data_IF_592818019502
#
_entry.id   IF_592818019502
#
_cell.length_a   1.000
_cell.length_b   1.000
_cell.length_c   1.000
_cell.angle_alpha   90.00
_cell.angle_beta   90.00
_cell.angle_gamma   90.00
#
_symmetry.space_group_name_H-M   'P 1'
#
loop_
_entity.id
_entity.type
_entity.pdbx_description
1 polymer ?
#
# COMPACT_ATOMS: atom_id res chain seq x y z
N UNK A 1 28.67 -10.09 -1.22
CA UNK A 1 27.48 -10.69 -2.14
C UNK A 1 27.20 -9.76 -3.68
N UNK A 2 26.60 -10.72 -4.46
CA UNK A 2 25.74 -9.73 -5.37
C UNK A 2 24.58 -9.56 -4.57
N UNK A 3 24.16 -7.65 -4.73
CA UNK A 3 22.84 -7.51 -4.34
C UNK A 3 21.59 -8.37 -5.01
N UNK A 4 20.54 -8.41 -4.12
CA UNK A 4 19.16 -9.18 -4.92
C UNK A 4 18.36 -8.22 -6.09
N UNK A 5 17.80 -8.34 -6.67
CA UNK A 5 16.97 -7.68 -7.47
C UNK A 5 16.25 -6.78 -6.93
N UNK A 6 15.68 -6.97 -5.64
CA UNK A 6 14.69 -6.27 -4.97
C UNK A 6 16.04 -4.81 -4.64
N UNK A 7 17.09 -5.69 -3.95
CA UNK A 7 17.69 -4.27 -3.74
C UNK A 7 18.66 -3.61 -4.80
N UNK A 8 18.53 -3.68 -5.72
CA UNK A 8 18.95 -3.24 -7.02
C UNK A 8 17.61 -2.38 -7.32
N UNK A 9 16.10 -2.10 -6.84
CA UNK A 9 15.09 -1.47 -7.24
C UNK A 9 15.09 -0.74 -6.20
N UNK A 10 15.87 -0.43 -5.22
CA UNK A 10 15.86 0.11 -4.47
C UNK A 10 17.21 1.01 -3.89
N UNK A 11 17.89 1.11 -4.88
CA UNK A 11 18.97 1.53 -5.24
C UNK A 11 18.46 3.48 -5.17
N UNK A 12 19.58 4.18 -4.46
CA UNK A 12 19.34 5.51 -4.12
C UNK A 12 18.50 5.99 -2.94
N UNK A 13 18.33 7.27 -2.89
CA UNK A 13 17.63 8.08 -1.92
C UNK A 13 16.55 8.17 -1.82
N UNK A 14 15.43 7.79 -0.98
CA UNK A 14 14.03 7.70 -1.02
C UNK A 14 13.58 8.71 0.18
N UNK A 15 12.35 10.00 -0.73
CA UNK A 15 12.23 10.80 0.44
C UNK A 15 10.50 10.58 0.48
N UNK A 16 10.06 10.54 1.98
CA UNK A 16 8.41 10.66 2.06
C UNK A 16 7.95 11.12 3.10
N UNK A 17 6.58 11.66 3.07
CA UNK A 17 5.96 11.75 4.58
C UNK A 17 4.78 10.96 4.34
N UNK A 18 5.09 9.64 4.94
CA UNK A 18 3.75 9.14 5.06
C UNK A 18 3.05 9.29 6.09
N UNK A 19 1.57 9.66 6.26
CA UNK A 19 0.57 10.13 6.81
C UNK A 19 0.06 8.71 8.01
N UNK A 20 0.26 9.23 9.46
CA UNK A 20 -0.16 8.40 10.08
C UNK A 20 -2.08 8.42 10.59
N UNK A 21 -2.19 7.43 10.76
CA UNK A 21 -3.93 7.36 11.73
C UNK A 21 -3.76 6.05 12.94
N UNK A 22 -4.61 6.84 14.12
CA UNK A 22 -4.96 5.56 14.58
C UNK A 22 -6.03 4.57 14.02
N UNK A 23 -6.60 3.47 14.65
CA UNK A 23 -6.93 1.87 14.63
C UNK A 23 -8.64 2.32 13.28
N UNK A 24 -9.16 4.04 13.71
CA UNK A 24 -10.44 4.00 13.28
C UNK A 24 -10.54 5.02 12.09
N UNK A 25 -9.32 5.33 11.44
CA UNK A 25 -9.09 5.82 10.34
C UNK A 25 -8.68 7.51 10.66
N UNK A 26 -8.49 7.81 12.10
CA UNK A 26 -8.26 9.34 12.45
C UNK A 26 -6.78 9.79 12.27
N UNK A 27 -6.71 10.74 11.22
CA UNK A 27 -5.57 11.16 10.83
C UNK A 27 -4.68 12.03 11.94
N UNK A 28 -3.33 11.51 12.49
CA UNK A 28 -3.04 12.32 13.92
C UNK A 28 -1.69 12.74 13.34
N UNK A 29 -1.07 12.75 12.39
CA UNK A 29 0.36 13.47 11.86
C UNK A 29 1.07 12.46 10.67
N UNK A 30 1.80 13.02 10.77
CA UNK A 30 3.20 12.51 9.57
C UNK A 30 4.91 11.95 10.22
N UNK A 31 5.09 11.47 9.22
CA UNK A 31 6.34 10.95 9.45
C UNK A 31 7.61 11.47 8.15
N UNK A 32 8.04 12.14 8.75
CA UNK A 32 9.15 12.92 7.30
C UNK A 32 9.90 11.78 6.98
N UNK A 33 10.53 10.89 6.15
CA UNK A 33 11.41 10.07 6.32
C UNK A 33 12.27 10.01 4.99
N UNK A 34 13.80 10.20 5.32
CA UNK A 34 14.41 10.14 4.28
C UNK A 34 15.26 8.24 4.74
N UNK A 35 15.88 7.84 3.63
CA UNK A 35 16.31 6.15 4.04
C UNK A 35 16.75 6.04 2.36
N UNK A 36 17.76 5.47 2.57
CA UNK A 36 18.86 5.27 1.51
C UNK A 36 19.47 3.39 1.88
N UNK A 37 19.55 2.64 0.84
CA UNK A 37 19.75 1.36 1.25
C UNK A 37 21.34 1.51 0.13
N UNK A 38 22.63 1.03 0.57
CA UNK A 38 23.41 0.93 0.32
C UNK A 38 24.38 -0.24 0.02
N UNK A 39 24.68 -1.69 -0.93
CA UNK A 39 25.95 -2.40 -0.40
C UNK A 39 27.52 -2.08 -0.09
N UNK A 40 27.90 -2.24 0.79
CA UNK A 40 29.21 -1.94 1.22
C UNK A 40 29.82 -2.64 1.60
N UNK A 41 30.55 -3.10 0.45
CA UNK A 41 31.73 -4.44 0.91
C UNK A 41 30.94 -5.86 1.06
N UNK A 42 30.11 -5.80 0.14
CA UNK A 42 29.52 -6.96 -0.31
C UNK A 42 28.11 -7.25 1.20
N UNK A 43 28.17 -5.93 2.22
CA UNK A 43 27.42 -5.94 2.75
C UNK A 43 26.27 -4.84 2.67
N UNK A 44 24.74 -4.91 2.87
CA UNK A 44 23.33 -4.40 2.63
C UNK A 44 23.00 -3.80 4.14
N UNK A 45 23.19 -2.28 3.80
CA UNK A 45 23.39 -1.34 4.89
C UNK A 45 22.09 0.29 4.56
N UNK A 46 20.71 -0.23 5.44
CA UNK A 46 20.05 1.01 5.50
C UNK A 46 20.28 1.64 6.35
N UNK A 47 20.05 2.94 6.30
CA UNK A 47 19.88 4.40 7.02
C UNK A 47 17.99 5.23 6.80
N UNK A 48 17.88 5.24 8.06
CA UNK A 48 16.75 6.01 8.16
C UNK A 48 16.90 7.02 8.80
N UNK A 49 16.39 8.29 8.28
CA UNK A 49 16.31 9.36 8.83
C UNK A 49 15.11 9.56 9.27
N UNK A 50 14.64 10.24 10.11
CA UNK A 50 12.91 9.96 10.27
C UNK A 50 12.67 11.68 11.28
N UNK A 51 11.33 11.95 11.08
CA UNK A 51 11.20 13.27 12.00
C UNK A 51 9.79 13.41 12.15
N UNK A 52 9.33 12.63 13.12
CA UNK A 52 7.84 12.35 13.52
C UNK A 52 7.41 13.73 14.46
N UNK A 53 6.16 14.15 13.46
CA UNK A 53 5.18 15.10 13.83
C UNK A 53 3.77 14.52 14.02
N UNK A 54 3.23 13.92 15.17
CA UNK A 54 2.49 13.55 15.46
C UNK A 54 1.93 13.32 16.89
N UNK A 55 0.66 13.39 17.08
CA UNK A 55 -0.23 13.27 18.38
C UNK A 55 -0.64 11.48 18.63
N UNK A 56 -1.02 11.71 19.61
CA UNK A 56 -1.86 10.53 19.39
C UNK A 56 -0.99 9.21 20.27
N UNK A 57 -1.53 8.14 20.41
CA UNK A 57 -0.65 7.14 21.36
C UNK A 57 0.71 6.46 20.89
N UNK A 58 0.80 6.47 19.41
CA UNK A 58 2.44 6.55 18.74
C UNK A 58 3.39 7.42 19.22
N UNK A 59 3.32 8.61 19.68
CA UNK A 59 3.82 9.90 19.98
C UNK A 59 4.33 9.45 21.81
N UNK A 60 3.56 8.53 22.38
CA UNK A 60 4.09 8.23 23.79
C UNK A 60 4.72 6.89 23.53
N UNK A 61 4.46 6.34 23.03
CA UNK A 61 5.14 4.68 22.92
C UNK A 61 6.36 4.64 22.28
N UNK A 62 7.12 5.64 20.96
CA UNK A 62 8.04 5.29 20.24
C UNK A 62 8.88 6.83 20.10
N UNK A 63 10.15 6.81 20.45
CA UNK A 63 11.02 7.50 20.33
C UNK A 63 11.36 7.08 18.63
N UNK A 64 10.86 8.29 17.74
CA UNK A 64 11.58 8.33 16.56
C UNK A 64 13.20 9.02 16.40
N UNK A 65 13.90 8.17 15.91
CA UNK A 65 15.53 8.80 16.32
C UNK A 65 15.94 8.28 14.55
N UNK A 66 17.30 8.72 13.88
CA UNK A 66 17.92 8.52 12.80
C UNK A 66 18.57 6.83 13.22
N UNK A 67 18.83 5.92 12.80
CA UNK A 67 18.83 4.33 12.81
C UNK A 67 19.38 4.07 11.66
N UNK A 68 20.20 3.07 11.67
CA UNK A 68 20.70 1.90 10.79
C UNK A 68 20.81 0.70 11.04
N UNK A 69 20.46 -0.02 10.00
CA UNK A 69 20.40 -1.51 10.24
C UNK A 69 21.23 -2.10 8.91
N UNK A 70 21.38 -3.52 9.23
CA UNK A 70 22.13 -4.13 8.61
C UNK A 70 20.76 -5.51 7.55
N UNK A 71 20.98 -5.88 6.66
CA UNK A 71 20.11 -6.56 5.95
C UNK A 71 21.06 -8.07 5.33
N UNK A 72 20.77 -9.04 5.78
CA UNK A 72 20.97 -10.33 4.91
C UNK A 72 20.25 -10.23 3.90
N UNK A 73 20.50 -10.01 2.24
CA UNK A 73 19.93 -10.01 1.09
C UNK A 73 20.18 -11.40 0.31
N UNK A 74 18.61 -11.26 -0.16
CA UNK A 74 18.79 -12.39 -0.86
C UNK A 74 17.38 -12.44 -2.21
N UNK A 75 17.53 -13.08 -3.06
CA UNK A 75 16.23 -12.87 -4.07
C UNK A 75 15.07 -13.40 -3.34
N UNK A 76 14.87 -14.35 -2.59
CA UNK A 76 13.71 -14.95 -2.08
C UNK A 76 13.77 -14.22 -0.28
N UNK A 77 14.32 -14.24 0.48
CA UNK A 77 14.14 -13.97 1.85
C UNK A 77 15.56 -12.83 2.05
N UNK A 78 14.73 -11.64 3.17
CA UNK A 78 15.44 -10.63 3.49
C UNK A 78 15.20 -11.18 5.09
N UNK A 79 16.82 -10.84 5.39
CA UNK A 79 16.49 -10.64 6.94
C UNK A 79 17.06 -9.43 7.25
N UNK A 80 16.12 -8.63 8.58
CA UNK A 80 16.23 -6.94 8.45
C UNK A 80 17.22 -7.24 10.56
N UNK A 81 18.52 -6.65 10.51
CA UNK A 81 18.83 -7.00 11.98
C UNK A 81 19.49 -5.06 12.32
N UNK A 82 18.06 -4.54 12.89
CA UNK A 82 18.31 -3.56 13.29
C UNK A 82 18.78 -3.25 14.87
N UNK A 83 18.97 -2.34 15.67
CA UNK A 83 19.71 -2.10 16.58
C UNK A 83 18.78 -2.84 17.70
N UNK A 84 17.03 -2.67 17.77
CA UNK A 84 16.56 -2.94 18.38
C UNK A 84 15.60 -3.55 18.28
N UNK A 85 15.40 -3.58 16.91
CA UNK A 85 14.05 -4.74 16.53
C UNK A 85 14.91 -6.23 15.22
N UNK A 86 14.20 -6.84 15.40
CA UNK A 86 14.38 -7.90 14.07
C UNK A 86 13.32 -8.24 12.94
N UNK A 87 13.21 -8.33 11.67
CA UNK A 87 12.71 -7.98 10.42
C UNK A 87 12.71 -9.73 9.55
N UNK A 88 11.67 -9.75 8.49
CA UNK A 88 12.14 -10.12 7.53
C UNK A 88 11.26 -9.92 6.39
N UNK A 89 11.42 -10.13 5.06
CA UNK A 89 11.23 -9.32 4.21
C UNK A 89 10.91 -10.49 2.98
N UNK A 90 9.48 -10.84 2.09
CA UNK A 90 9.65 -11.42 1.52
C UNK A 90 9.38 -10.76 -0.27
N UNK A 91 10.22 -10.92 -1.16
CA UNK A 91 10.61 -9.94 -2.73
C UNK A 91 9.33 -10.74 -3.36
N UNK A 92 8.84 -10.06 -4.04
CA UNK A 92 7.68 -10.30 -5.01
C UNK A 92 7.88 -9.11 -6.53
N UNK A 93 9.22 -9.78 -6.97
CA UNK A 93 9.31 -8.46 -8.02
C UNK A 93 9.73 -7.24 -7.44
N UNK A 94 8.52 -6.09 -8.31
CA UNK A 94 8.19 -5.22 -7.80
C UNK A 94 7.81 -4.57 -6.19
N UNK A 95 7.60 -5.39 -5.39
CA UNK A 95 7.05 -5.67 -4.14
C UNK A 95 7.45 -6.35 -3.61
N UNK A 96 7.86 -6.05 -2.37
CA UNK A 96 8.16 -6.21 -1.31
C UNK A 96 6.93 -6.45 0.11
N UNK A 97 6.92 -7.55 0.70
CA UNK A 97 6.01 -7.83 1.96
C UNK A 97 7.18 -8.12 3.28
N UNK A 98 6.95 -7.15 4.18
CA UNK A 98 7.98 -7.43 5.57
C UNK A 98 7.34 -7.19 6.64
N UNK A 99 7.65 -7.88 7.81
CA UNK A 99 7.67 -7.66 9.20
C UNK A 99 8.62 -7.71 9.87
N UNK A 100 8.22 -7.02 11.01
CA UNK A 100 9.32 -6.37 12.16
C UNK A 100 8.77 -6.79 12.87
N UNK A 101 9.60 -7.04 14.18
CA UNK A 101 9.50 -7.39 15.89
C UNK A 101 10.38 -6.64 16.46
N UNK A 102 10.02 -5.31 17.54
CA UNK A 102 10.50 -4.87 17.96
C UNK A 102 10.44 -5.09 19.69
N UNK A 103 11.01 -6.05 20.61
CA UNK A 103 10.83 -6.23 22.13
C UNK A 103 10.68 -4.92 22.49
N UNK A 104 11.36 -3.98 22.43
CA UNK A 104 11.58 -2.59 23.17
C UNK A 104 9.98 -1.55 22.99
N UNK A 105 9.29 -2.01 21.83
CA UNK A 105 8.06 -1.08 21.88
C UNK A 105 6.83 -2.94 21.76
N UNK A 106 7.45 -3.38 21.84
CA UNK A 106 6.60 -4.68 22.11
C UNK A 106 5.60 -4.56 20.78
N UNK A 107 5.68 -4.32 19.75
CA UNK A 107 5.18 -4.25 18.30
C UNK A 107 5.31 -5.15 17.50
N UNK A 108 4.62 -5.09 16.66
CA UNK A 108 4.99 -5.78 15.01
C UNK A 108 4.20 -5.18 13.54
N UNK A 109 5.17 -4.53 13.22
CA UNK A 109 5.65 -4.29 11.84
C UNK A 109 5.10 -4.56 10.93
N UNK A 110 4.16 -4.57 10.19
CA UNK A 110 3.66 -5.15 8.82
C UNK A 110 3.64 -4.20 7.86
N UNK A 111 4.63 -4.38 6.90
CA UNK A 111 4.97 -3.72 5.86
C UNK A 111 4.62 -3.79 4.24
N UNK A 112 3.81 -3.50 3.35
CA UNK A 112 4.70 -3.51 2.20
C UNK A 112 5.24 -2.07 1.41
N UNK A 113 5.39 -2.78 0.86
CA UNK A 113 6.24 -1.41 -0.23
C UNK A 113 5.96 -1.86 -2.04
N UNK A 114 5.10 -1.13 -2.83
CA UNK A 114 5.33 -1.26 -4.17
C UNK A 114 5.82 -0.41 -5.01
N UNK A 115 7.08 -0.73 -5.96
CA UNK A 115 7.75 0.34 -6.65
C UNK A 115 6.92 0.67 -8.05
N UNK A 116 6.56 1.97 -7.89
CA UNK A 116 5.57 2.43 -9.34
C UNK A 116 6.24 2.75 -10.43
N UNK A 117 6.52 2.36 -11.77
CA UNK A 117 7.05 3.56 -12.68
C UNK A 117 8.41 3.15 -12.47
N UNK A 118 9.34 3.10 -11.44
CA UNK A 118 10.75 2.91 -10.92
C UNK A 118 11.31 3.64 -10.25
N UNK A 119 10.48 5.02 -9.97
CA UNK A 119 10.64 6.29 -9.23
C UNK A 119 9.97 6.60 -8.35
N UNK A 120 9.06 5.61 -7.74
CA UNK A 120 8.08 5.99 -6.82
C UNK A 120 7.90 4.62 -5.91
N UNK A 121 7.38 4.97 -4.87
CA UNK A 121 7.06 3.68 -3.76
C UNK A 121 5.85 4.41 -3.06
N UNK A 122 4.73 3.09 -3.15
CA UNK A 122 3.65 2.96 -2.64
C UNK A 122 4.28 2.29 -0.79
N UNK A 123 3.95 3.20 -0.40
CA UNK A 123 4.36 2.20 1.42
C UNK A 123 2.76 2.55 2.00
N UNK A 124 2.92 1.12 2.67
CA UNK A 124 1.40 1.01 3.40
C UNK A 124 2.46 0.28 4.51
N UNK A 125 1.71 0.59 5.98
CA UNK A 125 2.43 -0.07 7.05
C UNK A 125 1.23 -0.12 8.59
N UNK A 126 1.08 -1.48 8.85
CA UNK A 126 0.33 -1.78 9.81
C UNK A 126 1.07 -2.05 10.96
N UNK A 127 0.84 -1.59 12.46
CA UNK A 127 1.61 -1.77 13.64
C UNK A 127 0.46 -2.32 14.55
N UNK A 128 0.72 -3.55 15.26
CA UNK A 128 0.20 -4.10 16.13
C UNK A 128 1.09 -4.31 17.44
N UNK A 129 -0.30 -4.18 18.14
CA UNK A 129 -0.05 -4.55 19.76
C UNK A 129 -0.92 -5.88 20.06
N UNK A 130 -0.03 -7.05 19.97
CA UNK A 130 -0.48 -8.51 19.75
C UNK A 130 -1.48 -8.55 18.82
N UNK A 131 -2.56 -8.73 18.75
CA UNK A 131 -3.30 -8.94 17.55
C UNK A 131 -4.31 -8.15 17.41
N UNK A 132 -3.80 -6.46 17.79
CA UNK A 132 -4.78 -5.28 17.43
C UNK A 132 -3.75 -4.19 17.01
N UNK A 133 -4.23 -3.65 16.00
CA UNK A 133 -3.89 -2.61 15.61
C UNK A 133 -4.01 -1.21 15.96
N UNK A 134 -2.53 -0.54 16.45
CA UNK A 134 -2.68 1.01 17.16
C UNK A 134 -2.62 1.65 16.19
N UNK A 135 -1.70 1.46 15.37
CA UNK A 135 -1.45 2.59 14.18
C UNK A 135 -1.14 2.04 12.90
N UNK A 136 -1.01 3.11 11.64
CA UNK A 136 -1.27 3.02 10.60
C UNK A 136 -0.32 4.27 10.00
N UNK A 137 0.47 3.62 8.76
CA UNK A 137 1.02 4.31 8.14
C UNK A 137 1.05 4.70 6.38
N UNK A 138 0.54 5.60 5.91
CA UNK A 138 0.59 5.49 4.17
C UNK A 138 1.29 6.35 3.83
N UNK A 139 1.90 6.01 2.45
CA UNK A 139 2.37 7.08 2.10
C UNK A 139 3.21 6.69 0.55
N UNK A 140 3.51 7.62 -0.48
CA UNK A 140 4.44 7.92 -1.22
C UNK A 140 6.01 8.14 -1.03
N UNK A 141 7.20 7.25 -1.60
CA UNK A 141 8.13 8.20 -1.51
C UNK A 141 8.77 8.11 -3.34
N UNK A 142 9.66 9.25 -3.21
CA UNK A 142 10.15 9.30 -4.26
C UNK A 142 12.00 9.16 -4.14
N UNK A 143 12.42 8.29 -5.48
CA UNK A 143 13.99 8.17 -5.46
C UNK A 143 14.56 9.69 -5.67
N UNK A 144 15.77 9.74 -4.66
CA UNK A 144 16.76 10.70 -5.62
C UNK A 144 17.74 10.22 -5.43
N UNK A 145 18.93 10.30 -6.63
CA UNK A 145 20.27 9.74 -6.70
C UNK A 145 21.47 10.82 -6.64
N UNK A 146 20.97 12.28 -6.68
CA UNK A 146 22.30 13.17 -6.18
C UNK A 146 21.43 14.63 -5.82
N UNK A 147 20.22 14.33 -4.81
CA UNK A 147 19.84 15.25 -3.71
C UNK A 147 20.72 16.37 -2.81
N UNK A 148 21.94 15.83 -2.81
CA UNK A 148 22.90 16.82 -2.20
C UNK A 148 23.79 17.42 -3.34
N UNK A 149 23.16 17.33 -4.33
CA UNK A 149 24.63 17.92 -5.56
C UNK A 149 23.82 18.56 -5.93
N UNK A 150 22.67 18.44 -6.37
CA UNK A 150 21.76 18.96 -7.57
C UNK A 150 20.80 19.65 -6.62
N UNK A 151 20.81 20.80 -6.82
CA UNK A 151 19.44 21.93 -6.68
C UNK A 151 18.42 22.04 -6.84
N UNK A 152 17.95 21.25 -8.13
CA UNK A 152 17.00 21.22 -8.98
C UNK A 152 16.21 20.02 -8.53
N UNK A 153 17.18 18.81 -8.38
CA UNK A 153 16.58 17.60 -7.93
C UNK A 153 16.25 17.75 -6.11
N UNK A 154 16.82 18.36 -5.24
CA UNK A 154 16.42 19.15 -4.33
C UNK A 154 14.77 19.84 -4.20
N UNK A 155 15.09 20.56 -4.81
CA UNK A 155 13.85 21.66 -4.80
C UNK A 155 12.57 20.41 -5.43
N UNK A 156 12.65 19.93 -6.47
CA UNK A 156 11.74 18.99 -6.85
C UNK A 156 11.25 17.83 -5.86
N UNK A 157 12.04 17.34 -4.82
CA UNK A 157 11.96 16.19 -3.86
C UNK A 157 11.10 17.12 -2.81
N UNK A 158 12.21 18.14 -2.18
CA UNK A 158 11.16 18.97 -1.34
C UNK A 158 10.15 19.06 -1.69
N UNK A 159 9.57 19.85 -2.80
CA UNK A 159 8.15 19.63 -3.31
C UNK A 159 7.23 18.95 -3.06
N UNK A 160 7.81 18.01 -3.44
CA UNK A 160 7.52 16.43 -3.36
C UNK A 160 6.49 15.96 -1.81
N UNK A 161 7.87 16.00 -0.81
CA UNK A 161 7.53 15.59 0.35
C UNK A 161 6.65 16.38 1.05
N UNK A 162 6.80 18.00 0.50
CA UNK A 162 5.78 19.11 1.25
C UNK A 162 4.09 18.84 0.66
N UNK A 163 4.22 18.26 -0.89
CA UNK A 163 2.54 18.30 -1.76
C UNK A 163 2.13 16.75 -0.56
N UNK A 164 3.04 16.05 -0.20
CA UNK A 164 2.47 14.31 0.82
C UNK A 164 2.13 15.34 2.08
N UNK A 165 2.62 16.19 2.82
CA UNK A 165 1.49 16.63 3.69
C UNK A 165 0.43 16.92 3.65
N UNK A 166 -0.43 17.45 2.93
CA UNK A 166 -0.99 17.79 2.30
C UNK A 166 -2.36 16.65 1.45
N UNK A 167 -1.64 15.69 0.61
CA UNK A 167 -2.59 14.93 -0.27
C UNK A 167 -2.65 13.69 0.65
N UNK A 168 -1.46 13.14 1.61
CA UNK A 168 -1.28 12.06 2.36
C UNK A 168 -3.03 12.05 2.95
N UNK A 169 -3.03 12.82 3.72
CA UNK A 169 -4.06 12.81 4.73
C UNK A 169 -6.14 12.75 3.26
N UNK A 170 -5.15 13.01 2.48
CA UNK A 170 -7.04 12.60 1.71
C UNK A 170 -7.57 11.32 1.72
N UNK A 171 -8.93 11.34 1.57
CA UNK A 171 -9.81 10.34 1.74
C UNK A 171 -9.60 9.47 0.49
N UNK A 172 -9.20 8.04 0.93
CA UNK A 172 -10.00 7.13 -0.55
C UNK A 172 -11.08 7.47 -1.02
N UNK A 173 -10.89 8.02 -2.34
CA UNK A 173 -12.21 8.31 -3.18
C UNK A 173 -12.78 7.96 -4.34
N UNK A 174 -14.28 7.64 -3.97
CA UNK A 174 -14.92 6.85 -5.30
C UNK A 174 -15.98 8.04 -5.98
N UNK A 175 -15.53 8.21 -7.60
CA UNK A 175 -16.98 9.28 -8.17
C UNK A 175 -18.06 8.88 -7.92
N UNK A 176 -18.69 10.17 -6.91
CA UNK A 176 -20.09 9.99 -6.83
C UNK A 176 -20.94 10.04 -7.86
N UNK A 177 -20.81 10.21 -8.85
CA UNK A 177 -21.76 11.13 -9.97
C UNK A 177 -21.32 9.90 -11.05
N UNK A 178 -20.30 9.42 -11.53
CA UNK A 178 -20.25 8.77 -12.77
C UNK A 178 -19.82 7.68 -12.51
N UNK A 179 -20.18 6.48 -13.79
CA UNK A 179 -19.86 5.43 -13.91
C UNK A 179 -18.27 5.35 -14.13
N UNK A 180 -17.98 4.52 -14.23
CA UNK A 180 -16.18 4.15 -14.89
C UNK A 180 -15.32 2.45 -14.94
N UNK A 181 -14.24 2.91 -14.88
CA UNK A 181 -13.67 1.21 -15.01
C UNK A 181 -12.38 1.94 -14.67
N UNK A 182 -11.43 0.85 -13.67
CA UNK A 182 -10.28 0.78 -13.68
C UNK A 182 -9.58 -0.59 -14.39
N UNK A 183 -8.91 -0.21 -14.67
CA UNK A 183 -8.19 -1.32 -15.86
C UNK A 183 -6.24 -1.56 -15.68
N UNK A 184 -6.08 -2.57 -15.97
CA UNK A 184 -4.53 -2.62 -15.75
C UNK A 184 -4.06 -4.15 -15.49
N UNK A 185 -2.83 -4.36 -15.71
CA UNK A 185 -1.74 -5.46 -15.85
C UNK A 185 -1.13 -6.04 -14.42
N UNK A 186 -1.65 -6.84 -13.65
CA UNK A 186 -0.78 -6.96 -12.25
C UNK A 186 -0.27 -8.12 -12.33
N UNK A 187 0.91 -8.10 -12.03
CA UNK A 187 1.81 -9.60 -12.16
C UNK A 187 1.06 -10.54 -10.48
N UNK A 188 1.53 -11.68 -11.26
CA UNK A 188 0.86 -12.53 -10.28
C UNK A 188 2.71 -13.57 -9.52
N UNK A 189 2.29 -13.86 -8.62
CA UNK A 189 3.11 -15.02 -7.39
C UNK A 189 2.98 -15.92 -6.97
N UNK A 190 3.13 -17.14 -7.02
CA UNK A 190 2.93 -17.98 -6.46
C UNK A 190 3.57 -17.79 -5.00
N UNK A 191 2.77 -18.53 -3.84
CA UNK A 191 3.76 -18.53 -2.52
C UNK A 191 5.20 -18.92 -2.26
N UNK A 192 5.92 -19.21 -3.51
CA UNK A 192 7.20 -19.41 -3.38
C UNK A 192 8.07 -18.03 -3.85
N UNK A 193 7.02 -17.04 -3.98
CA UNK A 193 8.12 -16.08 -4.63
C UNK A 193 8.11 -15.93 -6.33
N UNK A 194 7.64 -17.31 -7.09
CA UNK A 194 8.11 -16.59 -8.70
C UNK A 194 6.74 -16.84 -9.13
N UNK A 195 7.10 -15.97 -10.30
CA UNK A 195 6.63 -14.92 -11.17
C UNK A 195 5.84 -15.70 -12.07
N UNK A 196 4.48 -16.06 -12.11
CA UNK A 196 3.74 -17.41 -12.74
C UNK A 196 2.68 -16.89 -14.21
N UNK A 197 2.96 -15.63 -14.25
CA UNK A 197 2.32 -14.66 -15.48
C UNK A 197 1.52 -13.04 -14.95
N UNK A 198 0.57 -12.89 -15.82
CA UNK A 198 0.16 -11.30 -15.66
C UNK A 198 -1.74 -11.71 -15.67
N UNK A 199 -2.21 -11.31 -14.53
CA UNK A 199 -3.94 -11.06 -14.51
C UNK A 199 -4.01 -9.67 -15.94
N UNK A 200 -4.82 -9.29 -16.65
CA UNK A 200 -5.71 -8.33 -17.12
C UNK A 200 -6.87 -8.45 -15.78
N UNK A 201 -7.09 -7.02 -15.00
CA UNK A 201 -8.04 -6.79 -14.31
C UNK A 201 -8.32 -5.69 -14.44
N UNK A 202 -10.39 -5.40 -14.99
CA UNK A 202 -11.53 -4.62 -14.32
C UNK A 202 -11.77 -4.87 -14.24
N UNK A 203 -12.25 -3.36 -12.86
CA UNK A 203 -13.43 -3.24 -11.93
C UNK A 203 -13.99 -2.03 -12.53
N UNK A 204 -15.52 -2.54 -13.09
CA UNK A 204 -16.99 -1.90 -13.59
C UNK A 204 -17.23 -1.18 -12.13
N UNK A 205 -17.18 0.16 -12.16
CA UNK A 205 -17.88 0.95 -10.59
C UNK A 205 -19.15 1.49 -11.72
N UNK A 206 -20.56 1.46 -10.72
CA UNK A 206 -21.16 2.41 -10.78
C UNK A 206 -22.13 2.69 -9.97
N UNK A 207 -21.87 4.20 -9.28
CA UNK A 207 -22.72 4.80 -8.46
C UNK A 207 -24.12 4.59 -8.42
N UNK A 208 -24.81 4.20 -7.44
CA UNK A 208 -26.13 3.86 -7.33
C UNK A 208 -26.95 5.24 -6.44
N UNK A 209 -26.10 5.43 -5.25
CA UNK A 209 -26.45 6.66 -4.62
C UNK A 209 -24.93 7.04 -3.97
N UNK A 210 -24.95 8.34 -3.10
CA UNK A 210 -23.79 8.91 -2.67
C UNK A 210 -23.35 7.88 -1.47
N UNK A 211 -23.64 7.00 -1.07
CA UNK A 211 -23.05 5.86 -0.44
C UNK A 211 -22.99 4.49 -0.60
N UNK A 212 -23.47 3.92 -1.71
CA UNK A 212 -23.51 2.94 -2.43
C UNK A 212 -22.83 2.90 -3.96
N UNK A 213 -22.52 1.55 -4.61
CA UNK A 213 -21.99 1.56 -5.66
C UNK A 213 -22.42 0.15 -6.05
N UNK A 214 -22.43 -0.31 -7.07
CA UNK A 214 -22.06 -1.50 -7.64
C UNK A 214 -20.95 -1.94 -8.33
N UNK A 215 -19.93 -2.69 -7.94
CA UNK A 215 -18.99 -2.55 -8.85
C UNK A 215 -18.47 -4.84 -9.49
N UNK A 216 -18.51 -4.80 -10.40
CA UNK A 216 -18.21 -5.98 -11.11
C UNK A 216 -16.56 -6.40 -11.10
N UNK A 217 -15.70 -7.06 -10.62
CA UNK A 217 -14.23 -7.38 -10.60
C UNK A 217 -14.36 -8.57 -11.84
N UNK A 218 -13.13 -8.08 -12.88
CA UNK A 218 -13.32 -9.20 -13.80
C UNK A 218 -11.98 -9.33 -13.92
N UNK A 219 -11.18 -10.41 -13.80
CA UNK A 219 -9.33 -11.17 -13.37
C UNK A 219 -9.74 -11.84 -14.77
N UNK A 220 -8.52 -11.75 -15.66
CA UNK A 220 -8.77 -12.81 -16.70
C UNK A 220 -6.67 -13.28 -17.00
N UNK A 221 -6.48 -14.44 -16.85
CA UNK A 221 -5.11 -14.80 -16.98
C UNK A 221 -4.78 -16.05 -16.20
N UNK A 222 -3.99 -15.80 -15.53
CA UNK A 222 -3.49 -16.97 -14.27
C UNK A 222 -4.58 -17.18 -13.51
N UNK A 223 -5.33 -15.91 -12.79
CA UNK A 223 -6.27 -16.30 -12.37
C UNK A 223 -7.85 -16.04 -13.04
N UNK A 224 -8.79 -16.79 -13.33
CA UNK A 224 -9.79 -16.22 -14.05
C UNK A 224 -11.06 -15.95 -13.33
N UNK A 225 -11.42 -15.08 -12.93
CA UNK A 225 -12.77 -14.97 -11.81
C UNK A 225 -13.51 -13.56 -12.03
N UNK A 226 -14.75 -13.43 -12.11
CA UNK A 226 -15.76 -12.61 -12.60
C UNK A 226 -16.57 -12.66 -11.33
N UNK A 227 -17.19 -11.56 -10.47
CA UNK A 227 -17.78 -11.08 -9.41
C UNK A 227 -18.50 -10.05 -9.53
N UNK A 228 -19.77 -10.10 -8.72
CA UNK A 228 -20.22 -9.01 -8.81
C UNK A 228 -20.70 -8.38 -7.23
N UNK A 229 -20.77 -7.55 -6.46
CA UNK A 229 -21.43 -6.88 -5.75
C UNK A 229 -21.47 -5.28 -5.15
N UNK A 230 -22.26 -5.09 -4.18
CA UNK A 230 -22.88 -3.74 -3.90
C UNK A 230 -21.57 -3.69 -2.64
N UNK A 231 -21.42 -2.15 -2.77
CA UNK A 231 -20.57 -1.33 -1.80
C UNK A 231 -21.11 -0.11 -1.44
N UNK A 232 -20.90 -0.45 0.04
CA UNK A 232 -21.79 0.45 0.99
C UNK A 232 -20.32 1.05 1.66
N UNK A 233 -21.14 2.60 1.13
CA UNK A 233 -19.77 3.62 2.10
C UNK A 233 -20.86 4.44 3.61
N UNK A 234 -19.69 3.92 4.67
CA UNK A 234 -19.98 4.62 5.69
C UNK A 234 -18.90 5.26 6.10
N UNK A 235 -18.65 6.68 6.71
CA UNK A 235 -17.02 6.89 6.55
C UNK A 235 -16.12 6.79 5.65
N UNK A 236 -15.08 5.90 6.50
CA UNK A 236 -13.63 5.83 6.03
C UNK A 236 -14.08 4.01 6.02
N UNK A 237 -15.45 3.01 5.99
CA UNK A 237 -15.51 2.22 6.10
C UNK A 237 -16.61 1.34 5.20
N UNK A 238 -16.35 0.23 4.60
CA UNK A 238 -17.13 0.31 3.37
C UNK A 238 -17.15 -1.27 4.10
N UNK A 239 -18.18 -1.50 3.09
CA UNK A 239 -19.02 -3.38 2.96
C UNK A 239 -19.18 -3.91 1.80
N UNK A 240 -19.04 -5.09 1.79
CA UNK A 240 -18.87 -5.67 0.28
C UNK A 240 -19.85 -6.41 0.67
N UNK A 241 -21.33 -6.81 -0.69
CA UNK A 241 -22.06 -7.89 0.06
C UNK A 241 -22.74 -8.10 -1.73
N UNK A 242 -22.93 -9.19 -2.34
CA UNK A 242 -22.85 -9.63 -3.29
C UNK A 242 -23.25 -11.27 -3.47
N UNK A 243 -23.66 -11.91 -4.32
CA UNK A 243 -24.36 -13.24 -4.22
C UNK A 243 -23.05 -13.71 -4.12
N UNK A 244 -21.60 -13.62 -4.77
CA UNK A 244 -20.90 -14.83 -4.49
C UNK A 244 -19.53 -14.17 -3.34
N UNK A 245 -19.83 -12.97 -2.79
CA UNK A 245 -18.78 -12.04 -2.27
C UNK A 245 -19.02 -11.56 -0.72
N UNK A 246 -18.97 -11.57 -0.16
CA UNK A 246 -18.75 -10.66 0.96
C UNK A 246 -17.58 -10.37 1.76
N UNK A 247 -17.84 -8.96 2.43
CA UNK A 247 -16.48 -8.26 2.96
C UNK A 247 -16.38 -7.16 3.64
N UNK A 248 -15.45 -6.17 3.99
CA UNK A 248 -14.87 -4.94 4.14
C UNK A 248 -14.11 -4.52 4.24
N UNK A 249 -14.26 -3.26 4.34
CA UNK A 249 -12.63 -2.45 4.28
C UNK A 249 -12.67 -1.10 4.83
N UNK A 250 -11.46 -0.74 5.64
CA UNK A 250 -11.18 0.43 6.21
C UNK A 250 -10.31 1.31 5.57
N UNK A 251 -10.14 2.46 5.13
CA UNK A 251 -9.86 3.83 4.58
C UNK A 251 -8.79 4.21 5.71
N UNK A 252 -7.42 4.37 5.30
CA UNK A 252 -6.35 5.21 5.77
C UNK A 252 -6.11 6.41 4.73
N UNK A 253 -6.96 7.53 5.07
CA UNK A 253 -6.32 8.64 3.86
C UNK A 253 -6.61 8.20 2.78
N UNK A 254 -5.00 7.75 1.91
CA UNK A 254 -5.70 7.80 0.01
C UNK A 254 -5.30 5.97 -0.19
N UNK A 255 -5.53 5.07 1.50
CA UNK A 255 -5.59 3.65 1.62
C UNK A 255 -6.68 3.31 1.66
N UNK A 256 -6.68 2.13 1.02
CA UNK A 256 -8.11 1.11 1.59
C UNK A 256 -7.50 -0.12 1.20
N UNK A 257 -7.81 -0.40 3.31
CA UNK A 257 -7.46 -1.90 3.66
C UNK A 257 -8.60 -2.63 3.50
N UNK A 258 -8.70 -3.84 2.62
CA UNK A 258 -9.88 -5.34 2.29
C UNK A 258 -9.83 -6.05 2.54
N UNK A 259 -10.76 -6.60 3.07
CA UNK A 259 -11.27 -8.29 3.37
C UNK A 259 -12.25 -8.67 2.30
N UNK A 260 -12.31 -9.65 1.88
CA UNK A 260 -13.36 -10.09 0.77
C UNK A 260 -13.05 -11.39 0.78
N UNK A 261 -14.21 -12.53 1.23
CA UNK A 261 -14.67 -13.89 1.18
C UNK A 261 -15.44 -14.26 -0.17
N UNK A 262 -15.25 -15.30 -0.57
CA UNK A 262 -15.54 -16.16 -1.54
C UNK A 262 -16.63 -16.90 -1.02
N UNK A 263 -17.95 -16.73 -1.43
CA UNK A 263 -19.00 -17.97 -0.89
C UNK A 263 -18.49 -19.18 -2.07
N UNK A 264 -19.15 -20.25 -0.45
CA UNK A 264 -18.63 -21.62 -1.24
C UNK A 264 -17.56 -21.62 -1.84
N UNK A 265 -16.28 -21.44 -1.59
CA UNK A 265 -14.95 -21.33 -1.65
C UNK A 265 -14.54 -20.95 -0.19
N UNK A 266 -13.47 -21.87 -0.11
CA UNK A 266 -11.67 -21.24 1.16
C UNK A 266 -11.47 -20.35 0.94
N UNK A 267 -11.64 -19.28 -0.23
CA UNK A 267 -10.89 -18.38 -0.33
C UNK A 267 -11.32 -17.28 -0.12
N UNK A 268 -10.16 -16.15 0.16
CA UNK A 268 -10.34 -14.94 1.50
C UNK A 268 -9.31 -13.99 0.14
N UNK A 269 -9.77 -13.03 0.11
CA UNK A 269 -8.92 -11.90 -0.82
C UNK A 269 -8.62 -10.71 0.22
N UNK A 270 -7.35 -10.63 0.71
CA UNK A 270 -6.70 -9.35 1.15
C UNK A 270 -6.33 -8.57 0.58
N UNK A 271 -6.81 -7.20 0.47
CA UNK A 271 -6.64 -6.04 -0.72
C UNK A 271 -5.92 -4.68 0.06
N UNK A 272 -4.80 -4.14 -0.64
CA UNK A 272 -4.12 -2.83 -0.23
C UNK A 272 -4.65 -1.85 -1.15
N UNK A 273 -5.25 -1.13 -1.37
CA UNK A 273 -5.67 -0.19 -2.51
C UNK A 273 -4.92 1.31 -2.38
N UNK A 274 -4.10 1.59 -2.91
CA UNK A 274 -3.75 2.95 -2.59
C UNK A 274 -3.61 4.09 -4.13
N UNK A 275 -4.50 5.04 -3.60
CA UNK A 275 -4.61 6.24 -4.86
C UNK A 275 -3.53 6.89 -4.40
N UNK A 276 -2.88 6.64 -5.85
CA UNK A 276 -1.49 7.17 -5.91
C UNK A 276 -1.52 8.70 -6.85
N UNK A 277 -2.81 9.18 -7.45
CA UNK A 277 -3.40 10.87 -7.62
C UNK A 277 -4.83 11.18 -7.40
N UNK A 278 -5.15 11.89 -8.09
CA UNK A 278 -6.23 13.03 -8.12
C UNK A 278 -7.03 12.02 -9.42
N UNK A 279 -6.28 11.41 -9.97
CA UNK A 279 -7.31 10.73 -11.42
C UNK A 279 -7.41 9.49 -11.10
N UNK A 280 -7.92 8.96 -9.82
CA UNK A 280 -7.75 7.72 -9.22
C UNK A 280 -7.20 6.92 -9.53
N UNK A 281 -5.66 7.17 -9.97
CA UNK A 281 -4.88 6.14 -10.91
C UNK A 281 -4.50 5.02 -9.11
N UNK A 282 -4.72 3.84 -9.12
CA UNK A 282 -4.59 3.15 -7.82
C UNK A 282 -3.29 2.28 -8.07
N UNK A 283 -2.71 2.02 -7.06
CA UNK A 283 -1.46 0.96 -6.62
C UNK A 283 -2.64 -0.38 -5.77
N UNK A 284 -2.62 -1.17 -6.29
CA UNK A 284 -3.49 -2.39 -6.05
C UNK A 284 -2.64 -3.62 -5.22
N UNK A 285 -2.46 -4.14 -4.56
CA UNK A 285 -1.96 -5.47 -4.02
C UNK A 285 -3.03 -6.77 -3.44
N UNK A 286 -2.76 -7.58 -4.03
CA UNK A 286 -4.34 -8.79 -3.39
C UNK A 286 -3.45 -9.97 -3.03
N UNK A 287 -3.87 -10.18 -1.60
CA UNK A 287 -3.20 -11.73 -1.62
C UNK A 287 -4.27 -12.63 -1.53
N UNK A 288 -4.14 -13.49 -2.14
CA UNK A 288 -5.19 -14.56 -2.36
C UNK A 288 -4.82 -15.80 -1.39
N UNK A 289 -5.68 -16.33 -0.50
CA UNK A 289 -5.74 -17.13 0.36
C UNK A 289 -6.85 -18.10 0.59
N UNK A 290 -6.26 -19.53 0.25
CA UNK A 290 -7.31 -20.70 0.47
C UNK A 290 -7.06 -21.48 1.48
N UNK A 291 -7.64 -21.74 2.45
CA UNK A 291 -7.84 -22.46 3.99
C UNK A 291 -7.02 -21.78 4.61
N UNK A 292 -6.68 -20.35 4.99
CA UNK A 292 -5.78 -19.52 5.74
C UNK A 292 -4.47 -19.62 4.97
N UNK A 293 -3.98 -20.27 3.72
CA UNK A 293 -2.81 -20.44 3.11
C UNK A 293 -3.00 -19.14 1.90
N UNK A 294 -1.60 -18.74 1.66
CA UNK A 294 -1.23 -17.72 0.85
C UNK A 294 -1.01 -18.50 -0.46
N UNK A 295 -1.96 -18.39 -1.50
CA UNK A 295 -1.87 -19.05 -3.01
C UNK A 295 -1.36 -18.24 -3.86
N UNK A 296 -1.61 -17.16 -4.22
CA UNK A 296 -1.25 -15.71 -5.12
C UNK A 296 -0.95 -14.69 -3.95
N UNK A 297 -0.07 -13.72 -4.54
CA UNK A 297 0.48 -12.76 -4.36
C UNK A 297 0.16 -11.61 -5.76
N UNK A 298 -0.72 -11.01 -5.56
CA UNK A 298 -0.84 -10.02 -7.33
C UNK A 298 -0.89 -8.59 -7.30
N UNK A 299 -0.32 -7.85 -7.73
CA UNK A 299 -0.09 -6.61 -7.92
C UNK A 299 -0.10 -5.72 -9.08
N UNK A 300 -0.48 -4.71 -9.10
CA UNK A 300 -0.33 -3.62 -10.27
C UNK A 300 -0.56 -2.15 -9.85
N UNK A 301 -0.90 -1.53 -11.19
CA UNK A 301 -0.97 -0.21 -11.12
C UNK A 301 -2.24 0.06 -11.96
N UNK A 302 -3.72 0.00 -11.71
CA UNK A 302 -4.85 -0.02 -12.38
C UNK A 302 -5.45 2.09 -12.50
N UNK A 303 -5.53 2.17 -13.63
CA UNK A 303 -5.89 3.25 -14.05
C UNK A 303 -7.36 3.40 -14.62
N UNK A 304 -7.92 4.61 -14.20
CA UNK A 304 -9.45 5.56 -13.83
C UNK A 304 -9.41 5.42 -15.78
N UNK A 305 -11.00 5.55 -15.83
CA UNK A 305 -11.57 5.89 -17.03
C UNK A 305 -13.04 6.22 -16.61
N UNK A 306 -13.01 7.36 -17.10
CA UNK A 306 -14.86 7.69 -16.43
C UNK A 306 -15.38 7.61 -17.01
N UNK A 307 -16.70 6.56 -17.16
CA UNK A 307 -17.96 6.89 -18.00
C UNK A 307 -19.00 8.16 -18.01
N UNK A 308 -20.23 7.26 -18.22
CA UNK A 308 -20.97 8.29 -18.12
C UNK A 308 -21.88 9.23 -16.78
N UNK A 309 -22.19 9.97 -16.56
CA UNK A 309 -22.76 10.12 -15.20
C UNK A 309 -24.27 10.05 -14.67
N UNK A 310 -23.90 8.96 -14.03
CA UNK A 310 -25.73 8.20 -13.78
C UNK A 310 -26.07 9.00 -12.77
N UNK A 311 -25.67 9.46 -11.74
CA UNK A 311 -26.42 10.16 -10.78
C UNK A 311 -26.64 11.54 -10.76
N UNK A 312 -27.74 12.58 -11.61
CA UNK A 312 -27.82 13.54 -11.61
C UNK A 312 -28.24 14.36 -10.18
N UNK A 313 -27.99 15.45 -9.40
CA UNK A 313 -27.87 16.53 -8.97
C UNK A 313 -29.45 17.06 -9.50
N UNK A 314 -30.65 16.19 -8.67
CA UNK A 314 -32.10 16.61 -8.97
C UNK A 314 -31.45 18.00 -7.98
N UNK A 315 -31.26 19.16 -7.54
CA UNK A 315 -32.04 20.64 -7.34
C UNK A 315 -33.17 20.94 -8.04
N UNK A 316 -33.49 20.92 -7.25
CA UNK A 316 -35.22 21.07 -7.48
C UNK A 316 -35.12 22.33 -7.84
N UNK A 317 -36.13 23.01 -8.88
CA UNK A 317 -36.06 23.64 -9.44
C UNK A 317 -37.48 24.68 -8.50
#
# INVERSE_FOLDING_TARGET
MKPSNWQKSIEGEWHGQPSIFEPDGTHVGWNKVYRQSANIDGKTLYTMNTNLDATGELRSRMEFADFAFGVIDSDNDRIYLGPDFIGSGQPFGALVDATYYSPAWTGELRTMVHIVGGDLQVYSSLIYDGPTIYCVFNGLYQVAFDYHENAETRQRIDAFVESEKINGNKQYQLDAKKSGVWTGEMEVYDANQQKIGVNNVRINYKPLTLLRAEQTVEIEGVINRKYTFNRYRNGNRHTFEGPEVFGNSIGYGRALYTTQHIHGEAVKIRGREFQIDDDYTMSVVWEFHKSNKLQFMTFGVLKWQAGEEVLKANFGS
#
